data_IF_832588156402
#
_entry.id   IF_832588156402
#
_cell.length_a   1.000
_cell.length_b   1.000
_cell.length_c   1.000
_cell.angle_alpha   90.00
_cell.angle_beta   90.00
_cell.angle_gamma   90.00
#
_symmetry.space_group_name_H-M   'P 1'
#
loop_
_entity.id
_entity.type
_entity.pdbx_description
1 polymer ?
#
# COMPACT_ATOMS: atom_id res chain seq x y z
N UNK A 1 48.77 13.29 4.71
CA UNK A 1 46.60 13.10 4.80
C UNK A 1 46.76 11.56 4.95
N UNK A 2 46.13 10.94 5.99
CA UNK A 2 46.07 9.54 5.91
C UNK A 2 45.15 9.11 5.07
N UNK A 3 44.45 8.06 4.68
CA UNK A 3 43.28 7.45 3.99
C UNK A 3 42.67 6.67 4.73
N UNK A 4 41.48 6.96 5.49
CA UNK A 4 40.54 6.10 6.72
C UNK A 4 39.77 5.45 5.51
N UNK A 5 40.04 4.44 5.97
CA UNK A 5 38.58 3.15 5.41
C UNK A 5 37.87 2.79 6.24
N UNK A 6 36.73 2.70 5.85
CA UNK A 6 35.18 2.78 6.24
C UNK A 6 35.16 1.40 7.06
N UNK A 7 34.94 1.09 8.53
CA UNK A 7 34.59 -0.31 9.16
C UNK A 7 33.71 -0.76 8.90
N UNK A 8 32.90 -0.69 7.97
CA UNK A 8 31.91 -1.47 8.04
C UNK A 8 31.80 -2.22 6.56
N UNK A 9 31.83 -3.28 6.83
CA UNK A 9 32.14 -4.41 5.54
C UNK A 9 31.18 -4.94 4.81
N UNK A 10 29.61 -4.74 5.45
CA UNK A 10 28.58 -5.04 5.14
C UNK A 10 28.40 -3.56 3.65
N UNK A 11 28.72 -2.45 3.87
CA UNK A 11 28.51 -1.78 2.96
C UNK A 11 28.45 -1.92 1.42
N UNK A 12 27.51 -1.67 1.05
CA UNK A 12 26.75 -1.80 -0.44
C UNK A 12 26.42 -3.57 -0.67
N UNK A 13 26.39 -4.25 0.56
CA UNK A 13 26.06 -5.57 0.32
C UNK A 13 24.68 -5.76 0.72
N UNK A 14 24.07 -6.28 -0.06
CA UNK A 14 22.62 -6.39 -0.01
C UNK A 14 21.89 -4.97 -0.08
N UNK A 15 22.36 -4.13 -0.41
CA UNK A 15 21.37 -2.42 -0.80
C UNK A 15 22.24 -2.28 1.19
N UNK A 16 22.97 -2.49 1.80
CA UNK A 16 22.89 -2.36 3.25
C UNK A 16 23.61 -1.23 3.12
N UNK A 17 22.73 0.22 3.36
CA UNK A 17 24.01 1.47 3.51
C UNK A 17 24.20 1.49 5.30
N UNK A 18 25.43 1.83 5.43
CA UNK A 18 25.92 1.90 6.68
C UNK A 18 25.80 2.90 7.48
N UNK A 19 25.33 2.40 9.05
CA UNK A 19 24.97 4.10 9.29
C UNK A 19 26.50 4.07 10.75
N UNK A 20 26.19 3.42 11.40
CA UNK A 20 27.39 3.22 12.95
C UNK A 20 27.80 2.12 12.85
N UNK A 21 29.10 1.65 13.00
CA UNK A 21 29.57 0.58 14.07
C UNK A 21 30.81 1.17 15.13
N UNK A 22 30.18 0.47 16.16
CA UNK A 22 30.91 0.37 17.29
C UNK A 22 31.35 -0.79 18.04
N UNK A 23 32.63 -0.21 18.46
CA UNK A 23 33.56 -1.74 18.99
C UNK A 23 34.19 -1.23 20.61
N UNK A 24 33.49 -1.85 21.36
CA UNK A 24 34.89 -1.55 22.71
C UNK A 24 35.13 -3.10 23.20
N UNK A 25 34.46 -3.56 23.84
CA UNK A 25 34.85 -5.26 24.76
C UNK A 25 33.85 -6.14 23.55
N UNK A 26 32.41 -5.64 22.57
CA UNK A 26 31.99 -6.03 21.92
C UNK A 26 31.38 -5.60 20.53
N UNK A 27 31.02 -5.90 19.92
CA UNK A 27 30.81 -5.52 18.52
C UNK A 27 29.51 -5.16 17.95
N UNK A 28 28.89 -3.64 17.43
CA UNK A 28 27.60 -3.34 17.58
C UNK A 28 27.70 -3.16 16.10
N UNK A 29 26.10 -2.65 14.98
CA UNK A 29 26.24 -2.28 13.72
C UNK A 29 24.91 -1.96 14.12
N UNK A 30 24.92 -0.25 13.81
CA UNK A 30 23.26 -0.06 12.90
C UNK A 30 23.61 0.33 11.68
N UNK A 31 22.43 -0.34 11.08
CA UNK A 31 22.67 0.13 9.51
C UNK A 31 21.03 0.14 8.77
N UNK A 32 21.00 0.67 7.52
CA UNK A 32 19.88 0.52 6.60
C UNK A 32 20.24 -0.34 5.28
N UNK A 33 19.02 -1.12 5.10
CA UNK A 33 18.88 -1.79 3.63
C UNK A 33 18.00 -1.39 3.28
N UNK A 34 18.12 -0.89 1.41
CA UNK A 34 16.71 -0.97 0.77
C UNK A 34 17.12 -1.80 0.28
N UNK A 35 15.49 -2.53 0.20
CA UNK A 35 15.06 -3.44 -1.12
C UNK A 35 13.22 -2.94 -2.23
N UNK A 36 13.69 -3.51 -3.37
CA UNK A 36 12.55 -2.87 -4.33
C UNK A 36 11.73 -3.69 -4.35
N UNK A 37 10.50 -3.78 -4.61
CA UNK A 37 9.63 -4.82 -4.50
C UNK A 37 8.50 -3.92 -5.62
N UNK A 38 8.12 -4.61 -6.70
CA UNK A 38 7.98 -3.94 -8.24
C UNK A 38 7.68 -1.99 -8.26
N UNK A 39 9.14 -1.42 -8.31
CA UNK A 39 9.07 0.15 -8.36
C UNK A 39 8.61 0.48 -6.74
N UNK A 40 8.69 0.08 -6.11
CA UNK A 40 8.81 0.57 -4.43
C UNK A 40 9.44 0.26 -3.49
N UNK A 41 10.06 1.09 -3.00
CA UNK A 41 11.10 1.13 -2.37
C UNK A 41 10.69 0.90 -0.52
N UNK A 42 11.30 -0.17 -0.06
CA UNK A 42 11.16 -0.25 1.35
C UNK A 42 12.58 0.10 1.99
N UNK A 43 12.89 0.53 2.96
CA UNK A 43 13.86 0.72 3.99
C UNK A 43 13.96 0.32 5.21
N UNK A 44 14.58 -0.51 5.33
CA UNK A 44 14.80 -1.58 6.66
C UNK A 44 16.04 -0.65 7.76
N UNK A 45 15.66 -0.34 8.95
CA UNK A 45 16.51 0.25 9.79
C UNK A 45 16.84 -0.91 10.39
N UNK A 46 17.90 -1.38 11.09
CA UNK A 46 18.08 -2.70 11.81
C UNK A 46 19.65 -1.97 12.76
N UNK A 47 19.24 -2.34 13.98
CA UNK A 47 20.61 -2.23 14.96
C UNK A 47 20.59 -4.10 15.61
N UNK A 48 22.14 -4.43 15.57
CA UNK A 48 22.67 -5.70 16.35
C UNK A 48 23.66 -5.15 17.26
N UNK A 49 23.41 -5.21 18.63
CA UNK A 49 24.27 -4.80 19.51
C UNK A 49 24.71 -6.30 20.17
N UNK A 50 25.94 -5.81 21.23
CA UNK A 50 26.83 -6.74 22.03
C UNK A 50 27.16 -8.26 21.13
N UNK A 51 27.26 -8.25 19.81
CA UNK A 51 28.12 -9.10 19.52
C UNK A 51 29.63 -9.42 19.48
N UNK A 52 29.72 -10.81 19.27
CA UNK A 52 31.30 -11.35 19.96
C UNK A 52 32.34 -10.58 18.78
N UNK A 53 32.09 -10.82 18.03
CA UNK A 53 33.04 -9.86 16.95
C UNK A 53 32.37 -9.20 15.63
N UNK A 54 33.02 -8.32 14.65
CA UNK A 54 32.46 -7.75 13.26
C UNK A 54 31.86 -9.05 12.16
N UNK A 55 32.36 -9.95 12.27
CA UNK A 55 32.75 -11.16 10.78
C UNK A 55 30.83 -11.84 11.35
N UNK A 56 30.67 -12.05 13.24
CA UNK A 56 29.54 -12.99 13.39
C UNK A 56 28.32 -11.52 13.40
N UNK A 57 28.59 -10.87 13.63
CA UNK A 57 26.91 -9.88 13.32
C UNK A 57 26.84 -9.88 12.21
N UNK A 58 27.96 -9.41 11.50
CA UNK A 58 27.87 -9.02 9.70
C UNK A 58 27.21 -10.69 9.12
N UNK A 59 27.29 -11.78 9.69
CA UNK A 59 26.41 -12.87 9.02
C UNK A 59 25.45 -12.90 9.71
N UNK A 60 25.00 -12.64 11.13
CA UNK A 60 23.70 -12.16 11.76
C UNK A 60 22.83 -11.15 10.67
N UNK A 61 23.37 -10.69 10.62
CA UNK A 61 22.85 -9.11 9.78
C UNK A 61 22.29 -9.33 8.26
N UNK A 62 23.21 -10.09 7.59
CA UNK A 62 22.72 -10.75 6.04
C UNK A 62 21.66 -11.87 6.73
N UNK A 63 21.58 -12.71 7.37
CA UNK A 63 20.53 -13.72 7.63
C UNK A 63 18.77 -12.38 8.07
N UNK A 64 19.50 -11.78 9.02
CA UNK A 64 18.63 -11.00 9.03
C UNK A 64 17.31 -10.56 8.04
N UNK A 65 18.97 -9.35 7.38
CA UNK A 65 18.00 -8.75 6.41
C UNK A 65 17.16 -9.83 5.01
N UNK A 66 17.64 -10.63 4.79
CA UNK A 66 17.16 -12.19 3.88
C UNK A 66 16.09 -12.64 4.49
N UNK A 67 15.70 -12.33 5.39
CA UNK A 67 14.43 -13.10 5.80
C UNK A 67 13.47 -11.82 6.39
N UNK A 68 13.93 -10.86 6.26
CA UNK A 68 13.38 -9.31 6.57
C UNK A 68 12.62 -8.90 4.56
N UNK A 69 13.81 -9.39 3.65
CA UNK A 69 13.21 -9.54 2.97
C UNK A 69 11.85 -10.29 2.01
N UNK A 70 12.06 -11.81 2.51
CA UNK A 70 11.50 -12.49 2.00
C UNK A 70 10.13 -12.24 3.09
N UNK A 71 9.77 -11.69 3.98
CA UNK A 71 8.88 -11.09 4.29
C UNK A 71 8.20 -10.45 3.98
N UNK A 72 8.41 -9.37 3.09
CA UNK A 72 7.94 -8.27 2.12
C UNK A 72 7.27 -8.58 1.20
N UNK A 73 6.00 -8.02 0.78
CA UNK A 73 5.82 -8.87 -0.91
C UNK A 73 4.36 -8.03 -1.14
N UNK A 74 4.03 -7.38 -1.91
CA UNK A 74 2.79 -6.20 -2.59
C UNK A 74 1.69 -7.14 -2.89
N UNK A 75 0.37 -7.17 -2.41
CA UNK A 75 -0.64 -7.46 -2.71
C UNK A 75 -1.36 -6.19 -3.05
N UNK A 76 -2.27 -6.98 -4.54
CA UNK A 76 -3.12 -5.96 -5.22
C UNK A 76 -4.37 -5.74 -4.30
N UNK A 77 -4.33 -5.15 -3.73
CA UNK A 77 -5.78 -4.76 -2.88
C UNK A 77 -7.15 -3.82 -4.12
N UNK A 78 -6.93 -3.36 -4.95
CA UNK A 78 -8.05 -3.02 -6.08
C UNK A 78 -7.16 -3.37 -7.54
N UNK A 79 -7.73 -3.57 -8.67
CA UNK A 79 -7.68 -3.31 -10.51
C UNK A 79 -8.65 -2.44 -10.37
N UNK A 80 -8.16 -1.71 -11.14
CA UNK A 80 -8.82 -0.69 -12.07
C UNK A 80 -10.17 -1.60 -12.48
N UNK A 81 -11.21 -1.03 -12.16
CA UNK A 81 -12.52 -1.09 -12.94
C UNK A 81 -13.04 -2.25 -11.96
N UNK A 82 -12.08 -2.59 -10.78
CA UNK A 82 -13.05 -3.12 -10.15
C UNK A 82 -14.38 -2.33 -9.22
N UNK A 83 -15.26 -3.66 -9.24
CA UNK A 83 -16.87 -2.88 -8.23
C UNK A 83 -16.11 -3.07 -6.41
N UNK A 84 -16.85 -1.75 -6.07
CA UNK A 84 -16.72 -1.50 -4.82
C UNK A 84 -18.26 -0.72 -3.80
N UNK A 85 -19.12 -0.68 -4.64
CA UNK A 85 -20.13 -0.32 -4.42
C UNK A 85 -21.33 -0.29 -5.57
N UNK A 86 -22.70 -0.13 -5.24
CA UNK A 86 -23.58 -0.48 -6.95
C UNK A 86 -24.69 0.53 -5.95
N UNK A 87 -25.22 1.41 -7.18
CA UNK A 87 -26.07 2.60 -6.89
C UNK A 87 -27.56 1.67 -7.63
N UNK A 88 -28.26 1.97 -7.57
CA UNK A 88 -29.71 1.77 -7.72
C UNK A 88 -30.85 2.90 -7.73
N UNK A 89 -31.14 3.56 -8.51
CA UNK A 89 -32.18 4.69 -8.07
C UNK A 89 -33.51 4.14 -7.90
N UNK A 90 -34.57 4.99 -7.79
CA UNK A 90 -35.93 4.67 -7.68
C UNK A 90 -36.26 4.42 -9.09
N UNK A 91 -36.00 4.86 -9.56
CA UNK A 91 -36.73 4.46 -11.30
C UNK A 91 -35.87 3.31 -12.17
N UNK A 92 -34.77 2.86 -11.21
CA UNK A 92 -34.00 1.29 -11.69
C UNK A 92 -33.12 1.56 -12.13
N UNK A 93 -32.62 2.78 -12.46
CA UNK A 93 -31.13 2.91 -13.03
C UNK A 93 -30.35 2.35 -11.96
N UNK A 94 -29.06 1.79 -12.58
CA UNK A 94 -27.90 0.66 -11.54
C UNK A 94 -26.81 1.21 -12.56
N UNK A 95 -25.67 1.32 -11.97
CA UNK A 95 -24.29 1.72 -11.54
C UNK A 95 -23.50 1.41 -10.58
N UNK A 96 -22.13 1.15 -11.35
CA UNK A 96 -21.25 0.51 -10.01
C UNK A 96 -20.01 1.74 -9.53
N UNK A 97 -19.43 1.71 -8.43
CA UNK A 97 -18.89 2.40 -8.17
C UNK A 97 -17.26 1.24 -8.79
N UNK A 98 -16.86 2.17 -9.00
CA UNK A 98 -15.68 1.18 -9.45
C UNK A 98 -13.95 1.57 -8.67
N UNK A 99 -13.08 1.15 -8.98
CA UNK A 99 -11.47 1.99 -8.78
C UNK A 99 -11.12 2.28 -9.93
N UNK A 100 -10.67 3.30 -9.69
CA UNK A 100 -10.17 4.45 -11.16
C UNK A 100 -9.07 4.08 -11.53
N UNK A 101 -7.98 3.62 -10.74
CA UNK A 101 -6.87 2.96 -11.04
C UNK A 101 -6.83 1.37 -9.83
N UNK A 102 -5.60 0.90 -10.24
CA UNK A 102 -4.85 -0.42 -9.74
C UNK A 102 -4.19 0.33 -8.44
N UNK A 103 -4.24 -0.60 -7.63
CA UNK A 103 -3.58 0.25 -6.31
C UNK A 103 -3.03 -1.52 -5.46
N UNK A 104 -1.36 -1.19 -5.15
CA UNK A 104 -1.05 -2.39 -4.42
C UNK A 104 -0.58 -2.14 -3.03
N UNK A 105 -0.71 -2.58 -1.79
CA UNK A 105 -0.14 -2.56 -0.57
C UNK A 105 1.20 -3.40 -0.13
N UNK A 106 2.12 -3.01 0.37
CA UNK A 106 3.14 -3.65 1.18
C UNK A 106 2.94 -4.34 1.95
N UNK A 107 2.79 -5.37 2.25
CA UNK A 107 2.49 -6.40 3.56
C UNK A 107 3.88 -7.33 3.44
N UNK A 108 3.61 -7.19 5.06
CA UNK A 108 4.74 -8.19 5.70
C UNK A 108 3.86 -9.41 6.49
N UNK A 109 4.80 -10.54 6.18
CA UNK A 109 3.90 -11.59 6.22
C UNK A 109 2.83 -11.85 5.76
N UNK A 110 2.14 -12.82 7.14
CA UNK A 110 0.62 -13.04 6.44
C UNK A 110 -0.27 -11.70 7.25
N UNK A 111 0.85 -10.66 7.30
CA UNK A 111 -0.71 -9.10 7.84
C UNK A 111 -2.17 -9.26 6.84
N UNK A 112 -3.50 -9.61 8.03
CA UNK A 112 -4.29 -9.13 6.79
C UNK A 112 -4.92 -8.01 6.46
N UNK A 113 -5.19 -7.76 4.85
CA UNK A 113 -5.52 -6.47 4.57
C UNK A 113 -6.98 -6.11 5.05
N UNK A 114 -7.44 -5.16 5.47
CA UNK A 114 -8.76 -4.64 5.93
C UNK A 114 -9.19 -3.67 5.11
N UNK A 115 -10.14 -3.57 4.19
CA UNK A 115 -10.63 -2.90 3.40
C UNK A 115 -11.94 -1.79 4.04
N UNK A 116 -11.58 -0.69 3.22
CA UNK A 116 -12.98 0.44 4.42
C UNK A 116 -13.69 1.12 2.68
N UNK A 117 -14.84 0.73 2.43
CA UNK A 117 -15.52 1.77 1.77
C UNK A 117 -16.28 2.74 1.83
N UNK A 118 -16.44 3.71 1.63
CA UNK A 118 -16.78 4.78 1.75
C UNK A 118 -17.52 5.74 0.24
N UNK A 119 -18.64 5.47 -0.31
CA UNK A 119 -19.02 6.39 -1.23
C UNK A 119 -20.68 7.30 -0.77
N UNK A 120 -20.65 8.44 -1.35
CA UNK A 120 -21.98 9.22 -1.00
C UNK A 120 -22.97 8.86 -1.71
N UNK A 121 -23.98 9.07 -0.94
CA UNK A 121 -25.39 9.03 -1.81
C UNK A 121 -25.40 9.78 -3.18
N UNK A 122 -25.78 9.51 -4.24
CA UNK A 122 -26.43 10.05 -5.26
C UNK A 122 -27.89 9.95 -5.61
N UNK A 123 -28.66 10.84 -6.65
CA UNK A 123 -29.43 10.57 -7.56
C UNK A 123 -29.15 10.17 -8.75
N UNK A 124 -28.47 11.47 -9.38
CA UNK A 124 -28.17 11.32 -10.51
C UNK A 124 -26.51 11.86 -10.92
N UNK A 125 -25.68 11.22 -12.16
CA UNK A 125 -24.11 11.92 -11.99
C UNK A 125 -23.63 11.16 -13.47
N UNK A 126 -23.00 11.82 -14.17
CA UNK A 126 -22.48 11.26 -15.25
C UNK A 126 -21.70 10.29 -14.93
N UNK A 127 -20.91 9.38 -15.86
CA UNK A 127 -19.41 8.42 -16.01
C UNK A 127 -18.73 9.29 -15.76
N UNK A 128 -17.89 8.14 -14.82
CA UNK A 128 -16.70 8.98 -14.12
C UNK A 128 -16.29 10.22 -13.29
N UNK A 129 -17.58 10.22 -12.75
CA UNK A 129 -17.51 10.50 -12.01
C UNK A 129 -17.35 9.98 -10.34
N UNK A 130 -16.61 10.83 -9.51
CA UNK A 130 -15.91 10.49 -8.65
C UNK A 130 -16.92 10.49 -7.61
N UNK A 131 -16.75 8.87 -6.56
CA UNK A 131 -18.53 9.03 -6.33
C UNK A 131 -18.02 8.61 -4.61
N UNK A 132 -16.97 8.27 -4.40
CA UNK A 132 -16.34 7.73 -3.14
C UNK A 132 -14.65 7.02 -3.24
N UNK A 133 -13.97 6.73 -2.02
CA UNK A 133 -13.18 6.05 -1.99
C UNK A 133 -12.97 4.60 -1.69
N UNK A 134 -11.89 3.94 -1.54
CA UNK A 134 -12.04 2.60 -1.19
C UNK A 134 -10.49 2.81 -0.28
N UNK A 135 -10.11 2.36 0.91
CA UNK A 135 -8.88 2.27 1.52
C UNK A 135 -8.86 0.96 2.06
N UNK A 136 -7.33 0.65 2.25
CA UNK A 136 -6.60 -0.44 2.48
C UNK A 136 -5.78 -0.25 3.92
N UNK A 137 -6.09 -0.96 4.43
CA UNK A 137 -5.17 -1.50 6.09
C UNK A 137 -4.24 -2.45 5.94
N UNK A 138 -3.13 -2.47 6.19
CA UNK A 138 -2.34 -3.80 6.72
C UNK A 138 -1.19 -3.36 7.28
N UNK A 139 -1.38 -3.27 8.79
CA UNK A 139 -0.48 -3.09 10.12
C UNK A 139 -0.59 -1.93 9.75
N UNK A 140 0.93 -1.46 9.55
CA UNK A 140 0.60 0.54 9.70
C UNK A 140 1.19 1.15 8.42
N UNK A 141 0.70 0.03 7.41
CA UNK A 141 0.40 0.29 5.94
C UNK A 141 -0.67 0.77 5.36
N UNK A 142 -1.17 2.02 4.45
CA UNK A 142 -2.30 1.67 3.88
C UNK A 142 -2.04 2.35 2.55
N UNK A 143 -3.50 2.54 1.72
CA UNK A 143 -3.27 2.43 0.32
C UNK A 143 -5.00 3.08 0.05
N UNK A 144 -5.32 3.87 -0.61
CA UNK A 144 -6.72 4.51 -0.70
C UNK A 144 -6.64 4.67 -2.39
N UNK A 145 -7.67 3.89 -3.19
CA UNK A 145 -8.23 4.46 -4.36
C UNK A 145 -9.53 5.26 -4.57
N UNK A 146 -9.68 6.30 -5.48
CA UNK A 146 -10.81 7.21 -5.48
C UNK A 146 -12.03 6.29 -6.53
N UNK A 147 -13.21 5.97 -5.97
CA UNK A 147 -14.35 5.16 -6.93
C UNK A 147 -14.88 5.87 -7.82
N UNK A 148 -15.10 5.53 -9.40
CA UNK A 148 -15.91 6.23 -10.02
C UNK A 148 -16.85 5.33 -10.65
N UNK A 149 -17.97 6.55 -11.24
CA UNK A 149 -19.21 5.31 -11.63
C UNK A 149 -18.84 4.84 -13.44
N UNK A 150 -18.85 3.72 -13.22
CA UNK A 150 -18.78 2.60 -14.38
C UNK A 150 -19.44 3.20 -15.29
N UNK A 151 -20.46 3.76 -15.13
CA UNK A 151 -21.48 4.29 -16.13
C UNK A 151 -22.60 5.22 -15.73
N UNK A 152 -23.27 6.51 -16.54
CA UNK A 152 -24.03 7.42 -15.92
C UNK A 152 -25.43 6.99 -15.06
N UNK A 153 -25.67 7.56 -13.98
CA UNK A 153 -26.68 7.72 -13.37
C UNK A 153 -27.54 8.39 -14.15
N UNK A 154 -28.33 8.16 -14.71
CA UNK A 154 -29.30 8.84 -15.66
C UNK A 154 -30.89 9.13 -14.78
N UNK A 155 -31.18 10.19 -14.98
CA UNK A 155 -32.62 10.71 -14.00
C UNK A 155 -33.92 9.70 -15.12
N UNK A 156 -35.17 9.80 -14.51
CA UNK A 156 -35.99 9.24 -14.77
C UNK A 156 -36.26 9.13 -16.42
N UNK A 157 -36.80 8.21 -16.70
CA UNK A 157 -37.90 8.24 -18.11
C UNK A 157 -38.95 8.86 -18.14
N UNK A 158 -38.98 9.28 -19.40
CA UNK A 158 -40.58 10.08 -19.51
C UNK A 158 -41.73 9.50 -19.03
N UNK A 159 -42.02 8.27 -19.03
CA UNK A 159 -42.95 7.04 -18.91
C UNK A 159 -43.21 6.92 -17.25
N UNK A 160 -41.55 6.97 -16.65
CA UNK A 160 -41.61 6.84 -15.12
C UNK A 160 -42.29 7.98 -14.48
N UNK A 161 -41.84 9.80 -15.34
CA UNK A 161 -41.98 10.62 -14.48
C UNK A 161 -43.92 10.38 -14.59
N UNK A 162 -44.40 10.41 -15.97
CA UNK A 162 -46.50 10.25 -15.70
C UNK A 162 -46.54 9.31 -14.56
N UNK A 163 -45.83 7.89 -14.58
CA UNK A 163 -46.66 7.38 -12.93
C UNK A 163 -46.07 7.57 -12.33
N UNK A 164 -44.98 8.67 -11.56
CA UNK A 164 -44.99 8.96 -10.64
C UNK A 164 -44.71 10.35 -10.49
N UNK A 165 -45.98 11.48 -10.58
CA UNK A 165 -45.75 12.65 -10.51
C UNK A 165 -45.58 13.42 -9.21
N UNK A 166 -45.73 12.56 -7.98
CA UNK A 166 -45.27 12.87 -6.46
C UNK A 166 -44.00 12.71 -6.01
N UNK A 167 -43.27 12.12 -6.58
CA UNK A 167 -41.95 11.75 -6.40
C UNK A 167 -40.54 12.68 -7.30
N UNK A 168 -41.11 13.26 -7.98
CA UNK A 168 -40.71 14.63 -8.50
C UNK A 168 -40.58 16.17 -8.20
N UNK A 169 -41.39 16.11 -7.07
CA UNK A 169 -41.54 17.50 -6.29
C UNK A 169 -40.55 17.00 -4.60
#
# INVERSE_FOLDING_TARGET
MGTVSNTNQLLGVEGIDGIKTGTLTQASLLFTSRLTLDGTVITLIGVVLDGPNHPTIDAAIRTLVGQARAGFHLVRVAAKGQAFATYTTKWGTRASAVAARSVSLVVWGGTPVTERTVARTLTTASKSTTVGTASFTAGVNSAAVPLQLARPLSGPGGLWRLEHPGILL
#
